data_IF_959361441642
#
_entry.id   IF_959361441642
#
_cell.length_a   1.000
_cell.length_b   1.000
_cell.length_c   1.000
_cell.angle_alpha   90.00
_cell.angle_beta   90.00
_cell.angle_gamma   90.00
#
_symmetry.space_group_name_H-M   'P 1'
#
loop_
_entity.id
_entity.type
_entity.pdbx_description
1 polymer ?
#
# COMPACT_ATOMS: atom_id res chain seq x y z
N UNK A 1 0.17 -11.83 -18.39
CA UNK A 1 0.88 -11.85 -17.71
C UNK A 1 2.25 -11.41 -17.79
N UNK A 2 3.07 -10.63 -17.33
CA UNK A 2 4.33 -9.92 -16.70
C UNK A 2 5.57 -10.58 -17.05
N UNK A 3 5.93 -9.77 -18.46
CA UNK A 3 7.22 -10.24 -19.30
C UNK A 3 8.52 -10.02 -18.40
N UNK A 4 8.65 -10.66 -17.16
CA UNK A 4 9.81 -10.69 -16.23
C UNK A 4 10.56 -11.29 -16.94
N UNK A 5 11.97 -10.32 -17.31
CA UNK A 5 13.39 -11.22 -17.83
C UNK A 5 13.60 -12.26 -16.42
N UNK A 6 14.01 -13.09 -17.02
CA UNK A 6 15.23 -14.30 -16.19
C UNK A 6 16.08 -13.08 -15.17
N UNK A 7 16.63 -11.98 -15.08
CA UNK A 7 17.23 -11.46 -14.05
C UNK A 7 16.21 -10.49 -12.98
N UNK A 8 15.29 -10.21 -13.59
CA UNK A 8 14.61 -9.65 -12.47
C UNK A 8 13.62 -10.93 -11.95
N UNK A 9 13.59 -12.34 -12.23
CA UNK A 9 12.99 -13.19 -11.89
C UNK A 9 14.20 -13.60 -10.72
N UNK A 10 15.53 -13.97 -10.65
CA UNK A 10 16.23 -13.94 -10.00
C UNK A 10 16.47 -13.21 -9.24
N UNK A 11 16.53 -11.83 -8.94
CA UNK A 11 16.69 -10.44 -8.28
C UNK A 11 14.95 -11.05 -7.47
N UNK A 12 13.60 -11.17 -7.83
CA UNK A 12 12.03 -11.45 -6.65
C UNK A 12 12.66 -12.34 -5.87
N UNK A 13 13.71 -13.70 -6.65
CA UNK A 13 13.59 -15.16 -5.97
C UNK A 13 14.59 -15.17 -4.81
N UNK A 14 15.33 -14.33 -5.15
CA UNK A 14 16.54 -13.60 -3.77
C UNK A 14 15.88 -12.95 -2.69
N UNK A 15 14.86 -12.08 -3.17
CA UNK A 15 14.45 -11.47 -1.79
C UNK A 15 13.57 -12.02 -1.18
N UNK A 16 12.61 -13.10 -1.87
CA UNK A 16 11.63 -14.06 -1.36
C UNK A 16 12.51 -15.14 -0.40
N UNK A 17 13.95 -15.36 -0.77
CA UNK A 17 14.19 -16.77 -0.03
C UNK A 17 15.40 -15.84 1.16
N UNK A 18 15.81 -14.25 0.79
CA UNK A 18 16.40 -13.79 2.20
C UNK A 18 15.30 -13.48 3.03
N UNK A 19 13.90 -13.44 3.00
CA UNK A 19 13.27 -13.16 4.11
C UNK A 19 12.71 -11.62 4.18
N UNK A 20 12.10 -11.02 4.46
CA UNK A 20 12.22 -9.30 5.26
C UNK A 20 13.17 -8.84 5.83
N UNK A 21 13.87 -8.13 5.75
CA UNK A 21 14.76 -7.95 6.65
C UNK A 21 14.03 -7.07 7.77
N UNK A 22 14.85 -6.92 9.04
CA UNK A 22 14.44 -6.02 10.67
C UNK A 22 13.76 -4.40 9.61
N UNK A 23 15.17 -4.12 8.92
CA UNK A 23 14.49 -2.82 8.76
C UNK A 23 13.29 -2.84 7.95
N UNK A 24 12.75 -3.68 6.66
CA UNK A 24 12.27 -3.82 6.06
C UNK A 24 10.89 -3.57 6.43
N UNK A 25 10.66 -4.96 7.57
CA UNK A 25 9.27 -5.17 8.28
C UNK A 25 9.20 -3.36 9.17
N UNK A 26 10.28 -2.61 9.98
CA UNK A 26 9.85 -1.66 10.64
C UNK A 26 9.01 -0.91 9.31
N UNK A 27 9.87 -0.33 8.43
CA UNK A 27 9.46 0.63 7.26
C UNK A 27 8.19 0.00 6.63
N UNK A 28 7.35 -1.42 7.01
CA UNK A 28 6.23 -1.91 6.51
C UNK A 28 5.35 -1.34 7.50
N UNK A 29 5.85 -1.47 8.67
CA UNK A 29 5.21 -1.10 10.09
C UNK A 29 4.60 0.10 9.85
N UNK A 30 5.27 1.29 9.20
CA UNK A 30 5.16 2.35 9.34
C UNK A 30 4.05 2.79 8.30
N UNK A 31 4.01 1.61 7.49
CA UNK A 31 3.24 2.16 6.25
C UNK A 31 1.97 1.41 5.78
N UNK A 32 0.91 2.16 5.82
CA UNK A 32 -0.60 1.36 5.53
C UNK A 32 -0.57 0.49 4.12
N UNK A 33 -0.54 -0.87 3.74
CA UNK A 33 0.01 -1.88 3.24
C UNK A 33 -1.44 -1.54 1.86
N UNK A 34 -1.59 -1.76 0.92
CA UNK A 34 -2.35 -2.15 -0.09
C UNK A 34 -3.58 -2.34 0.26
N UNK A 35 -3.28 -3.66 1.34
CA UNK A 35 -4.54 -4.20 1.79
C UNK A 35 -5.71 -3.45 2.59
N UNK A 36 -4.97 -2.33 3.60
CA UNK A 36 -5.75 -2.02 4.63
C UNK A 36 -7.02 -1.39 4.09
N UNK A 37 -7.32 -0.94 2.97
CA UNK A 37 -8.53 -0.55 2.33
C UNK A 37 -9.41 -1.45 2.56
N UNK A 38 -9.53 -2.75 2.17
CA UNK A 38 -10.57 -4.29 2.32
C UNK A 38 -10.72 -4.30 3.64
N UNK A 39 -10.08 -3.79 4.86
CA UNK A 39 -11.01 -3.84 5.78
C UNK A 39 -12.60 -3.17 6.20
N UNK A 40 -12.79 -1.59 5.34
CA UNK A 40 -13.77 -0.68 5.75
C UNK A 40 -14.35 -1.72 5.01
N UNK A 41 -15.98 -1.32 5.78
CA UNK A 41 -16.93 -1.63 4.85
C UNK A 41 -17.14 -1.35 3.23
N UNK A 42 -17.97 -2.02 2.35
CA UNK A 42 -17.71 -1.94 0.81
C UNK A 42 -18.55 -0.71 0.32
N UNK A 43 -19.33 0.48 1.12
CA UNK A 43 -19.56 1.50 0.75
C UNK A 43 -18.37 2.33 0.98
N UNK A 44 -18.05 2.52 1.92
CA UNK A 44 -16.68 3.47 2.98
C UNK A 44 -16.12 3.02 1.55
N UNK A 45 -14.97 2.16 1.36
CA UNK A 45 -13.96 1.33 0.29
C UNK A 45 -14.80 2.14 -0.97
N UNK A 46 -16.03 1.92 -1.54
CA UNK A 46 -15.88 2.51 -2.70
C UNK A 46 -15.88 3.97 -3.08
N UNK A 47 -16.27 4.80 -1.64
CA UNK A 47 -16.38 6.07 -1.57
C UNK A 47 -15.19 6.84 -1.38
N UNK A 48 -14.08 5.88 -1.03
CA UNK A 48 -12.36 6.23 -0.36
C UNK A 48 -11.98 5.92 -2.51
N UNK A 49 -12.37 5.11 -2.35
CA UNK A 49 -11.67 4.65 -3.80
C UNK A 49 -11.64 5.66 -4.70
N UNK A 50 -13.28 5.84 -5.23
CA UNK A 50 -13.87 6.71 -6.03
C UNK A 50 -12.89 8.18 -5.91
N UNK A 51 -13.13 9.07 -4.50
CA UNK A 51 -12.08 10.21 -4.53
C UNK A 51 -10.92 10.10 -4.64
N UNK A 52 -10.31 8.80 -3.96
CA UNK A 52 -8.66 8.49 -4.42
C UNK A 52 -8.45 9.10 -5.72
N UNK A 53 -9.39 8.77 -6.58
CA UNK A 53 -9.11 8.93 -8.24
C UNK A 53 -9.35 10.13 -8.61
N UNK A 54 -10.29 10.76 -8.49
CA UNK A 54 -10.85 12.24 -8.40
C UNK A 54 -9.40 13.26 -8.31
N UNK A 55 -8.64 12.63 -7.15
CA UNK A 55 -7.59 13.81 -6.71
C UNK A 55 -6.23 13.29 -7.35
N UNK A 56 -5.93 11.92 -8.01
CA UNK A 56 -4.85 11.69 -8.40
C UNK A 56 -4.17 11.01 -7.43
N UNK A 57 -4.96 10.44 -6.13
CA UNK A 57 -3.99 9.60 -5.12
C UNK A 57 -4.42 8.19 -5.23
N UNK A 58 -3.65 7.30 -4.22
CA UNK A 58 -4.07 6.18 -4.01
C UNK A 58 -4.92 6.07 -2.73
N UNK A 59 -5.70 5.25 -2.78
CA UNK A 59 -6.28 4.99 -1.44
C UNK A 59 -5.75 5.22 0.15
N UNK A 60 -4.33 4.34 0.00
CA UNK A 60 -3.53 4.68 1.29
C UNK A 60 -3.06 6.27 1.41
N UNK A 61 -3.04 7.30 0.32
CA UNK A 61 -2.31 8.28 0.50
C UNK A 61 -3.76 9.37 1.05
N UNK A 62 -5.06 8.74 0.66
CA UNK A 62 -5.81 9.71 1.06
C UNK A 62 -6.69 9.52 2.58
N UNK A 63 -6.12 8.19 2.57
CA UNK A 63 -6.32 7.86 4.56
C UNK A 63 -5.50 8.59 5.17
N UNK A 64 -4.08 8.52 4.80
CA UNK A 64 -2.94 8.71 5.49
C UNK A 64 -3.77 10.42 5.79
N UNK A 65 -3.66 11.03 4.57
CA UNK A 65 -4.30 12.69 4.45
C UNK A 65 -5.30 12.88 5.40
N UNK A 66 -6.05 11.96 5.41
CA UNK A 66 -7.47 12.51 6.31
C UNK A 66 -7.45 12.12 7.34
N UNK A 67 -6.55 10.92 7.97
CA UNK A 67 -6.18 10.96 9.61
C UNK A 67 -5.31 12.15 10.17
N UNK A 68 -4.45 12.60 9.26
CA UNK A 68 -3.43 13.65 10.02
C UNK A 68 -3.88 14.73 10.29
N UNK A 69 -5.37 15.10 9.11
CA UNK A 69 -6.13 16.12 9.44
C UNK A 69 -7.15 16.28 10.35
N UNK A 70 -7.03 14.66 10.46
CA UNK A 70 -8.38 14.71 11.50
C UNK A 70 -7.73 15.17 13.13
N UNK A 71 -6.18 14.40 12.93
CA UNK A 71 -5.29 14.63 14.36
C UNK A 71 -4.77 16.19 14.66
N UNK A 72 -4.96 16.72 13.93
CA UNK A 72 -4.74 18.51 13.65
C UNK A 72 -5.56 19.11 14.16
N UNK A 73 -6.73 18.91 14.10
CA UNK A 73 -7.99 19.32 14.46
C UNK A 73 -8.13 19.68 15.86
#
# INVERSE_FOLDING_TARGET
MSDLTPEQLDEITADFEAGWSEHRLDAAEVRWGPGFAHVLPDDVRQALHRRALDEGLTDAELIERAVRAYLAA
#
